data_IF_746014581170
#
_entry.id   IF_746014581170
#
_cell.length_a   1.000
_cell.length_b   1.000
_cell.length_c   1.000
_cell.angle_alpha   90.00
_cell.angle_beta   90.00
_cell.angle_gamma   90.00
#
_symmetry.space_group_name_H-M   'P 1'
#
loop_
_entity.id
_entity.type
_entity.pdbx_description
1 polymer ?
#
# COMPACT_ATOMS: atom_id res chain seq x y z
N UNK A 1 -8.53 8.78 11.51
CA UNK A 1 -7.27 8.00 11.57
C UNK A 1 -6.19 8.28 10.67
N UNK A 2 -4.89 8.88 11.02
CA UNK A 2 -3.80 9.36 10.48
C UNK A 2 -3.08 8.02 8.99
N UNK A 3 -3.28 7.17 9.37
CA UNK A 3 -2.91 5.97 8.67
C UNK A 3 -3.79 4.52 8.50
N UNK A 4 -3.51 4.08 8.12
CA UNK A 4 -3.84 1.92 8.51
C UNK A 4 -2.30 1.80 8.98
N UNK A 5 -2.57 0.72 10.03
CA UNK A 5 -1.85 -0.38 10.24
C UNK A 5 -2.91 -1.68 9.78
N UNK A 6 -1.62 -2.42 9.27
CA UNK A 6 -2.12 -3.90 9.03
C UNK A 6 -1.09 -4.82 9.01
N UNK A 7 -1.83 -6.10 9.92
CA UNK A 7 -1.36 -7.56 9.88
C UNK A 7 -2.07 -8.33 8.86
N UNK A 8 -1.13 -8.89 8.26
CA UNK A 8 -1.50 -10.03 7.24
C UNK A 8 -1.84 -11.20 7.90
N UNK A 9 -3.02 -12.00 7.17
CA UNK A 9 -2.73 -13.13 7.65
C UNK A 9 -1.79 -13.97 7.00
N UNK A 10 -1.58 -14.96 8.12
CA UNK A 10 0.03 -15.56 7.96
C UNK A 10 -0.35 -16.72 6.41
N UNK A 11 -0.91 -16.71 5.55
CA UNK A 11 -1.14 -17.41 4.34
C UNK A 11 -0.50 -16.65 3.46
N UNK A 12 -0.76 -15.15 3.63
CA UNK A 12 -0.34 -14.19 2.47
C UNK A 12 1.52 -13.45 2.78
N UNK A 13 1.68 -14.15 3.84
CA UNK A 13 3.40 -13.89 4.71
C UNK A 13 4.09 -15.02 4.16
N UNK A 14 3.46 -16.30 3.98
CA UNK A 14 4.19 -17.60 3.54
C UNK A 14 4.51 -17.48 2.18
N UNK A 15 3.16 -17.01 1.29
CA UNK A 15 3.10 -17.52 -0.46
C UNK A 15 3.73 -15.72 -0.35
N UNK A 16 4.23 -14.84 0.35
CA UNK A 16 4.50 -14.12 -0.33
C UNK A 16 3.75 -13.34 -1.66
N UNK A 17 2.80 -13.18 -2.02
CA UNK A 17 1.72 -12.92 -3.34
C UNK A 17 1.86 -11.78 -3.20
N UNK A 18 2.23 -10.24 -2.54
CA UNK A 18 2.32 -8.84 -2.45
C UNK A 18 0.59 -8.30 -2.12
N UNK A 19 0.02 -9.36 -1.19
CA UNK A 19 -1.30 -8.57 -0.62
C UNK A 19 -1.23 -6.90 -0.75
N UNK A 20 -2.30 -6.72 -0.93
CA UNK A 20 -2.92 -5.44 -0.56
C UNK A 20 -4.89 -5.52 -0.49
N UNK A 21 -5.01 -4.70 0.34
CA UNK A 21 -6.87 -4.46 0.51
C UNK A 21 -7.40 -3.87 -0.05
N UNK A 22 -8.61 -4.24 -0.06
CA UNK A 22 -9.21 -2.66 -0.59
C UNK A 22 -10.12 -1.67 0.33
N UNK A 23 -9.79 -2.01 1.54
CA UNK A 23 -9.23 -0.98 2.90
C UNK A 23 -8.30 -0.22 2.56
N UNK A 24 -6.82 -0.93 1.69
CA UNK A 24 -5.80 -0.24 1.94
C UNK A 24 -6.11 0.68 0.92
N UNK A 25 -6.18 0.35 0.13
CA UNK A 25 -6.58 1.21 -1.24
C UNK A 25 -7.41 2.34 -0.35
N UNK A 26 -8.56 2.29 -0.33
CA UNK A 26 -9.54 3.40 0.42
C UNK A 26 -8.75 4.79 1.19
N UNK A 27 -7.59 4.09 2.29
CA UNK A 27 -6.81 4.66 2.87
C UNK A 27 -5.97 5.76 2.09
N UNK A 28 -5.46 4.72 0.85
CA UNK A 28 -4.32 5.77 -0.52
C UNK A 28 -5.30 6.46 -1.28
N UNK A 29 -6.64 6.45 -1.05
CA UNK A 29 -7.43 6.97 -1.88
C UNK A 29 -7.44 8.66 -1.32
N UNK A 30 -8.26 8.98 0.24
CA UNK A 30 -8.08 9.63 0.87
C UNK A 30 -6.82 10.27 1.20
N UNK A 31 -5.41 10.05 0.70
CA UNK A 31 -4.51 10.67 0.97
C UNK A 31 -4.02 10.36 2.45
N UNK A 32 -4.27 8.90 2.69
CA UNK A 32 -3.51 8.66 4.43
C UNK A 32 -2.68 7.30 4.17
N UNK A 33 -1.83 7.89 4.41
CA UNK A 33 -0.09 6.27 3.85
C UNK A 33 -1.31 4.72 5.18
N UNK A 34 -0.10 3.54 4.38
CA UNK A 34 -0.22 2.55 5.19
C UNK A 34 0.69 1.76 5.34
N UNK A 35 0.80 0.94 6.59
CA UNK A 35 2.02 0.75 6.83
C UNK A 35 1.57 -0.85 7.48
N UNK A 36 1.43 -2.01 6.62
CA UNK A 36 1.01 -3.30 6.51
C UNK A 36 2.44 -4.39 6.16
N UNK A 37 2.00 -5.33 7.21
CA UNK A 37 3.17 -6.72 7.23
C UNK A 37 3.44 -6.44 5.91
N UNK A 38 5.20 -7.11 5.93
CA UNK A 38 5.38 -7.66 4.06
C UNK A 38 4.86 -9.12 3.88
N UNK A 39 4.27 -9.11 2.60
CA UNK A 39 3.70 -10.29 1.81
C UNK A 39 4.82 -9.91 0.62
N UNK A 40 5.19 -9.19 0.07
CA UNK A 40 5.95 -9.08 -1.26
C UNK A 40 5.88 -7.86 -2.10
N UNK A 41 4.86 -6.72 -1.82
CA UNK A 41 4.62 -5.89 -2.38
C UNK A 41 5.34 -4.84 -3.02
N UNK A 42 6.48 -4.51 -2.48
CA UNK A 42 7.65 -4.34 -3.45
C UNK A 42 7.99 -5.11 -4.96
N UNK A 43 7.06 -5.89 -5.01
CA UNK A 43 7.65 -6.42 -6.32
C UNK A 43 6.79 -5.44 -7.57
N UNK A 44 5.38 -5.26 -6.85
CA UNK A 44 4.56 -4.25 -7.82
C UNK A 44 4.18 -3.77 -7.36
N UNK A 45 4.07 -2.71 -6.32
CA UNK A 45 4.30 -1.31 -6.08
C UNK A 45 5.05 -0.55 -5.06
N UNK A 46 5.13 0.39 -5.27
CA UNK A 46 6.13 1.37 -4.74
C UNK A 46 6.36 1.96 -3.11
N UNK A 47 6.92 1.48 -2.38
CA UNK A 47 7.10 1.55 -1.03
C UNK A 47 8.13 2.34 -1.15
N UNK A 48 7.88 2.56 0.82
CA UNK A 48 8.87 4.00 1.16
C UNK A 48 8.52 4.93 1.33
N UNK A 49 7.55 5.41 0.80
CA UNK A 49 6.65 6.74 1.01
C UNK A 49 5.19 6.42 0.33
N UNK A 50 4.49 7.12 1.20
CA UNK A 50 2.66 6.35 1.00
C UNK A 50 2.32 5.58 1.35
N UNK A 51 3.43 3.93 1.63
CA UNK A 51 3.20 2.80 1.40
C UNK A 51 4.24 2.17 2.16
N UNK A 52 4.41 1.69 3.27
CA UNK A 52 5.36 0.98 4.10
C UNK A 52 5.16 -0.19 4.07
N UNK A 53 6.30 -0.81 4.57
CA UNK A 53 5.92 -2.56 5.15
C UNK A 53 6.78 -2.73 6.61
N UNK A 54 6.61 -3.41 7.17
CA UNK A 54 7.11 -3.91 8.64
C UNK A 54 7.03 -5.48 8.55
N UNK A 55 8.32 -6.97 8.59
CA UNK A 55 8.32 -7.81 8.80
C UNK A 55 8.56 -8.11 9.93
N UNK A 56 8.63 -7.34 11.17
CA UNK A 56 8.73 -7.63 12.52
C UNK A 56 8.23 -6.24 13.61
N UNK A 57 7.91 -6.43 14.96
CA UNK A 57 7.89 -5.46 15.46
C UNK A 57 8.42 -4.38 15.37
N UNK A 58 9.89 -4.60 15.61
CA UNK A 58 10.92 -3.24 15.55
C UNK A 58 10.60 -2.41 14.13
N UNK A 59 10.41 -3.31 12.99
CA UNK A 59 10.30 -2.25 11.93
C UNK A 59 8.61 -1.26 11.74
N UNK A 60 7.52 -2.36 12.05
CA UNK A 60 6.31 -1.65 12.69
C UNK A 60 6.20 -0.09 13.68
N UNK A 61 7.40 -0.27 14.32
CA UNK A 61 7.20 0.86 15.40
C UNK A 61 8.54 1.84 14.57
N UNK A 62 9.45 1.87 13.85
CA UNK A 62 10.19 2.74 12.92
C UNK A 62 9.14 2.78 11.28
N UNK A 63 8.34 2.22 10.75
CA UNK A 63 7.49 2.56 10.30
C UNK A 63 6.48 3.53 10.85
N UNK A 64 5.93 4.02 11.75
CA UNK A 64 5.16 4.35 12.70
C UNK A 64 5.80 5.85 12.91
N UNK A 65 6.89 5.96 13.30
CA UNK A 65 7.55 7.26 13.76
C UNK A 65 7.99 8.27 12.50
N UNK A 66 7.98 7.26 10.77
CA UNK A 66 8.62 7.80 9.80
C UNK A 66 7.42 8.57 9.32
N UNK A 67 6.11 7.40 9.28
CA UNK A 67 4.83 7.85 8.64
C UNK A 67 4.62 9.63 9.64
N UNK A 68 4.84 9.63 11.49
CA UNK A 68 4.84 10.70 12.00
C UNK A 68 5.28 11.66 11.52
N UNK A 69 6.52 11.37 11.76
CA UNK A 69 7.35 12.58 11.09
C UNK A 69 7.36 13.17 9.60
N UNK A 70 7.28 12.45 8.97
CA UNK A 70 7.21 13.21 7.33
C UNK A 70 5.80 12.95 6.75
N UNK A 71 4.64 13.69 7.97
CA UNK A 71 3.47 12.97 7.56
C UNK A 71 2.75 13.37 6.02
N UNK A 72 3.26 14.88 5.82
CA UNK A 72 2.27 15.55 4.83
C UNK A 72 3.26 14.76 3.29
N UNK A 73 4.19 14.78 3.33
CA UNK A 73 5.10 13.54 2.08
C UNK A 73 4.06 12.26 1.84
N UNK A 74 4.05 11.79 3.21
CA UNK A 74 3.34 10.47 3.19
C UNK A 74 1.86 10.56 2.41
N UNK A 75 1.31 11.27 3.18
CA UNK A 75 -0.14 11.88 2.00
C UNK A 75 -0.34 12.16 0.53
N UNK A 76 1.11 12.61 0.15
CA UNK A 76 1.05 12.82 -1.06
C UNK A 76 1.50 11.70 -1.79
N UNK A 77 2.40 11.27 -1.37
CA UNK A 77 2.99 10.22 -1.97
C UNK A 77 1.62 8.77 -1.94
N UNK A 78 0.52 8.50 -1.04
CA UNK A 78 -0.31 7.71 -0.59
C UNK A 78 -1.51 7.84 -2.15
N UNK A 79 -1.72 9.72 -1.80
CA UNK A 79 -3.02 9.95 -2.87
C UNK A 79 -2.27 9.57 -4.38
N UNK A 80 -1.14 9.89 -4.69
CA UNK A 80 -0.22 9.80 -5.69
C UNK A 80 -0.03 8.27 -6.23
N UNK A 81 0.15 7.44 -5.11
CA UNK A 81 0.19 6.02 -5.74
C UNK A 81 -1.46 5.17 -6.07
N UNK A 82 -2.40 6.11 -5.06
CA UNK A 82 -3.87 5.69 -5.71
C UNK A 82 -4.44 6.02 -6.86
N UNK A 83 -4.18 6.73 -7.60
CA UNK A 83 -4.27 7.34 -8.72
C UNK A 83 -3.26 6.92 -9.77
N UNK A 84 -1.98 6.42 -9.37
CA UNK A 84 -1.11 5.66 -10.57
C UNK A 84 -1.32 4.27 -10.18
N UNK A 85 -1.91 3.73 -9.77
CA UNK A 85 -2.46 2.13 -9.48
C UNK A 85 -3.33 1.50 -9.77
N UNK A 86 -4.25 2.24 -8.67
CA UNK A 86 -5.89 1.64 -8.55
C UNK A 86 -6.78 2.57 -9.12
N UNK A 87 -6.59 3.93 -10.17
CA UNK A 87 -7.40 4.39 -10.39
C UNK A 87 -7.98 3.46 -11.60
N UNK A 88 -9.72 3.90 -11.27
CA UNK A 88 -10.57 2.62 -12.10
C UNK A 88 -10.11 2.73 -13.46
N UNK A 89 -10.86 4.02 -13.61
CA UNK A 89 -10.18 4.12 -15.69
C UNK A 89 -9.52 3.49 -16.52
N UNK A 90 -8.13 3.47 -15.65
CA UNK A 90 -6.50 3.09 -15.59
C UNK A 90 -6.53 1.36 -15.88
N UNK A 91 -7.20 0.82 -15.08
CA UNK A 91 -7.16 -0.75 -14.78
C UNK A 91 -8.29 -0.95 -15.41
N UNK A 92 -9.50 -1.15 -15.28
CA UNK A 92 -10.46 -1.27 -15.85
C UNK A 92 -10.01 -1.23 -17.61
N UNK A 93 -9.74 -0.04 -17.78
CA UNK A 93 -9.24 -0.44 -19.13
C UNK A 93 -8.57 -1.08 -20.12
N UNK A 94 -6.92 -1.35 -19.41
CA UNK A 94 -6.33 -2.58 -19.36
C UNK A 94 -6.49 -3.79 -19.34
N UNK A 95 -7.03 -3.89 -18.04
CA UNK A 95 -7.84 -5.28 -17.90
C UNK A 95 -8.94 -5.96 -19.50
N UNK A 96 -9.65 -4.74 -19.92
CA UNK A 96 -10.46 -4.74 -21.17
C UNK A 96 -9.91 -5.29 -22.44
N UNK A 97 -8.94 -4.52 -22.38
CA UNK A 97 -7.50 -4.69 -23.52
C UNK A 97 -6.93 -5.76 -23.42
N UNK A 98 -6.43 -6.43 -22.19
CA UNK A 98 -5.79 -7.91 -21.95
C UNK A 98 -6.79 -8.86 -22.44
N UNK A 99 -8.16 -8.35 -21.88
CA UNK A 99 -8.87 -9.52 -22.24
C UNK A 99 -9.41 -9.57 -23.74
N UNK A 100 -8.89 -9.04 -24.60
CA UNK A 100 -9.57 -8.97 -26.13
C UNK A 100 -8.48 -9.35 -26.81
N UNK A 101 -7.04 -9.95 -26.40
CA UNK A 101 -6.41 -10.31 -26.97
C UNK A 101 -6.05 -11.73 -26.89
#
# INVERSE_FOLDING_TARGET
>A
SRAEFGVAKQGYVASRGGWFSDRSVCYLASGRPTLVQDTGQRDWLPIGEGVLTFSNMAEALEGIETINTNYVQHQQAARQIAETFFDAPKVLSALLEAAMD
#
